data_IF_724992525104
#
_entry.id   IF_724992525104
#
_cell.length_a   1.000
_cell.length_b   1.000
_cell.length_c   1.000
_cell.angle_alpha   90.00
_cell.angle_beta   90.00
_cell.angle_gamma   90.00
#
_symmetry.space_group_name_H-M   'P 1'
#
loop_
_entity.id
_entity.type
_entity.pdbx_description
1 polymer ?
#
# COMPACT_ATOMS: atom_id res chain seq x y z
N UNK A 1 18.27 -56.39 8.22
CA UNK A 1 19.72 -55.67 8.85
C UNK A 1 19.35 -54.11 9.16
N UNK A 2 19.83 -54.20 10.46
CA UNK A 2 19.98 -52.73 10.87
C UNK A 2 21.44 -51.88 10.32
N UNK A 3 21.40 -50.84 9.91
CA UNK A 3 22.30 -50.19 9.64
C UNK A 3 22.51 -49.22 10.33
N UNK A 4 24.38 -48.92 10.93
CA UNK A 4 24.35 -47.77 12.23
C UNK A 4 25.08 -46.81 11.24
N UNK A 5 24.94 -45.64 11.14
CA UNK A 5 26.14 -44.68 10.65
C UNK A 5 26.43 -43.64 11.90
N UNK A 6 27.46 -42.88 11.44
CA UNK A 6 28.42 -42.25 13.01
C UNK A 6 28.69 -40.94 12.52
N UNK A 7 28.06 -39.95 12.67
CA UNK A 7 28.40 -39.02 12.04
C UNK A 7 28.71 -37.63 13.19
N UNK A 8 29.40 -36.72 13.36
CA UNK A 8 29.40 -36.11 14.63
C UNK A 8 29.60 -36.55 15.46
N UNK A 9 30.02 -37.88 16.40
CA UNK A 9 29.65 -38.20 17.73
C UNK A 9 28.64 -38.76 18.15
N UNK A 10 27.64 -38.85 17.34
CA UNK A 10 26.01 -38.94 17.54
C UNK A 10 25.78 -40.54 16.96
N UNK A 11 25.73 -41.44 17.43
CA UNK A 11 24.68 -42.59 16.74
C UNK A 11 23.45 -42.34 16.50
N UNK A 12 22.76 -42.38 14.99
CA UNK A 12 21.35 -42.24 14.59
C UNK A 12 21.01 -43.51 14.31
N UNK A 13 20.16 -44.32 14.62
CA UNK A 13 19.16 -45.24 14.35
C UNK A 13 18.44 -44.92 13.24
N UNK A 14 18.51 -44.98 11.47
CA UNK A 14 17.95 -45.47 10.15
C UNK A 14 16.85 -45.96 10.66
N UNK A 15 15.38 -46.04 10.74
CA UNK A 15 14.29 -46.81 10.39
C UNK A 15 14.16 -46.81 9.21
N UNK A 16 13.50 -47.52 7.93
CA UNK A 16 12.91 -47.75 6.94
C UNK A 16 11.94 -46.49 6.66
N UNK A 17 11.84 -45.81 5.42
CA UNK A 17 11.40 -44.39 5.43
C UNK A 17 9.90 -45.12 4.88
N UNK A 18 8.95 -44.75 5.66
CA UNK A 18 7.56 -44.77 5.66
C UNK A 18 6.63 -43.78 4.28
N UNK A 19 6.55 -44.62 3.23
CA UNK A 19 6.27 -43.80 1.62
C UNK A 19 4.43 -43.25 1.84
N UNK A 20 3.81 -43.43 3.04
CA UNK A 20 2.92 -43.14 3.24
C UNK A 20 2.42 -41.61 3.46
N UNK A 21 1.66 -41.66 2.26
CA UNK A 21 0.88 -39.93 2.23
C UNK A 21 0.70 -38.88 3.15
N UNK A 22 0.93 -39.61 4.47
CA UNK A 22 0.68 -38.47 5.53
C UNK A 22 2.18 -38.31 6.21
N UNK A 23 3.32 -39.51 5.81
CA UNK A 23 4.57 -38.79 5.99
C UNK A 23 5.19 -37.99 5.18
N UNK A 24 4.49 -37.86 3.43
CA UNK A 24 5.24 -37.01 3.27
C UNK A 24 4.32 -35.56 3.60
N UNK A 25 3.23 -35.36 3.55
CA UNK A 25 2.81 -34.18 4.00
C UNK A 25 3.22 -33.75 5.12
N UNK A 26 3.33 -34.08 6.54
CA UNK A 26 4.17 -34.28 7.73
C UNK A 26 5.81 -33.78 7.35
N UNK A 27 6.33 -34.28 6.41
CA UNK A 27 7.90 -34.01 6.13
C UNK A 27 7.94 -32.95 5.17
N UNK A 28 6.95 -32.34 4.49
CA UNK A 28 6.97 -31.24 3.18
C UNK A 28 6.42 -29.83 4.63
N UNK A 29 5.54 -29.91 5.56
CA UNK A 29 5.84 -29.15 6.53
C UNK A 29 6.93 -28.73 7.28
N UNK A 30 7.43 -30.19 7.84
CA UNK A 30 8.90 -29.88 8.45
C UNK A 30 9.76 -28.83 7.68
N UNK A 31 9.85 -29.43 6.78
CA UNK A 31 10.64 -28.52 5.54
C UNK A 31 10.33 -27.30 5.24
N UNK A 32 8.97 -27.19 5.13
CA UNK A 32 8.34 -25.22 4.89
C UNK A 32 8.77 -24.90 6.36
N UNK A 33 8.74 -25.47 7.61
CA UNK A 33 9.25 -24.64 9.02
C UNK A 33 10.12 -24.21 9.03
N UNK A 34 11.06 -25.42 8.44
CA UNK A 34 12.73 -25.23 8.69
C UNK A 34 13.26 -23.96 7.40
N UNK A 35 12.54 -23.51 6.60
CA UNK A 35 12.71 -22.70 5.34
C UNK A 35 12.59 -21.42 6.28
N UNK A 36 11.06 -21.46 7.06
CA UNK A 36 10.22 -20.75 7.56
C UNK A 36 11.82 -19.81 8.67
N UNK A 37 11.88 -20.97 9.41
CA UNK A 37 12.93 -20.61 10.83
C UNK A 37 14.12 -20.18 10.48
N UNK A 38 14.76 -20.34 8.61
CA UNK A 38 16.12 -20.10 8.45
C UNK A 38 15.66 -18.31 7.86
N UNK A 39 14.48 -18.13 7.37
CA UNK A 39 14.30 -16.39 6.90
C UNK A 39 13.83 -16.06 8.07
N UNK A 40 13.49 -16.72 9.50
CA UNK A 40 13.39 -15.82 11.06
C UNK A 40 14.08 -16.00 12.14
N UNK A 41 15.58 -15.98 11.62
CA UNK A 41 16.62 -16.22 12.46
C UNK A 41 16.04 -16.91 13.74
N UNK A 42 16.63 -17.83 13.99
CA UNK A 42 16.69 -19.46 15.14
C UNK A 42 15.95 -18.47 16.27
N UNK A 43 14.15 -18.51 15.80
CA UNK A 43 12.64 -18.92 17.18
C UNK A 43 13.07 -20.14 17.75
N UNK A 44 13.29 -20.35 19.05
CA UNK A 44 13.45 -21.67 20.00
C UNK A 44 12.23 -22.63 19.16
N UNK A 45 12.11 -23.84 18.73
CA UNK A 45 11.59 -24.68 19.02
C UNK A 45 10.69 -24.93 20.26
N UNK A 46 9.31 -24.73 20.25
CA UNK A 46 8.66 -25.03 21.65
C UNK A 46 7.80 -23.71 22.05
N UNK A 47 8.33 -22.50 21.85
CA UNK A 47 7.36 -21.53 21.58
C UNK A 47 6.03 -21.63 20.87
N UNK A 48 4.73 -21.79 21.68
CA UNK A 48 3.67 -21.54 20.70
C UNK A 48 3.83 -20.45 19.57
N UNK A 49 3.79 -20.65 18.04
CA UNK A 49 3.81 -19.55 17.37
C UNK A 49 3.03 -18.33 17.38
N UNK A 50 3.14 -17.45 18.36
CA UNK A 50 2.45 -15.90 17.68
C UNK A 50 1.54 -15.96 16.94
N UNK A 51 0.14 -16.15 17.42
CA UNK A 51 -0.76 -15.40 16.26
C UNK A 51 -0.74 -14.70 15.84
N UNK A 52 -0.01 -14.13 14.75
CA UNK A 52 -0.39 -12.72 14.36
C UNK A 52 -1.74 -12.75 13.16
N UNK A 53 -2.26 -11.72 12.74
CA UNK A 53 -2.99 -11.35 11.69
C UNK A 53 -2.26 -9.92 10.72
N UNK A 54 -2.08 -10.67 9.26
CA UNK A 54 -1.12 -9.69 8.98
C UNK A 54 -2.45 -9.14 7.69
N UNK A 55 -2.47 -8.11 7.68
CA UNK A 55 -2.87 -7.50 6.58
C UNK A 55 -2.58 -7.03 5.12
N UNK A 56 -1.82 -7.23 4.27
CA UNK A 56 -1.65 -6.87 2.96
C UNK A 56 -2.11 -5.77 2.29
N UNK A 57 -1.96 -4.64 2.35
CA UNK A 57 -2.93 -3.60 1.52
C UNK A 57 -2.17 -3.21 0.10
N UNK A 58 -2.41 -3.71 -1.07
CA UNK A 58 -1.61 -3.62 -2.46
C UNK A 58 -2.31 -2.77 -2.91
N UNK A 59 -2.56 -1.29 -3.11
CA UNK A 59 -3.26 -0.62 -3.78
C UNK A 59 -2.58 0.06 -5.00
N UNK A 60 -3.05 0.64 -5.93
CA UNK A 60 -2.23 1.33 -7.40
C UNK A 60 -2.54 2.59 -7.88
N UNK A 61 -2.45 3.32 -7.93
CA UNK A 61 -2.56 4.80 -7.99
C UNK A 61 -2.12 4.71 -9.64
N UNK A 62 -3.59 4.97 -10.70
CA UNK A 62 -3.66 5.23 -11.67
C UNK A 62 -3.60 6.76 -12.55
N UNK A 63 -2.28 6.68 -12.08
CA UNK A 63 -1.38 8.09 -12.19
C UNK A 63 -1.41 8.54 -14.08
N UNK A 64 -1.10 7.64 -14.81
CA UNK A 64 -0.51 8.03 -16.25
C UNK A 64 -0.83 9.50 -16.72
N UNK A 65 -1.27 10.03 -17.64
CA UNK A 65 -1.65 11.49 -17.93
C UNK A 65 -1.52 12.56 -16.67
N UNK A 66 -2.29 12.41 -16.26
CA UNK A 66 -2.78 12.68 -15.10
C UNK A 66 -1.84 13.51 -14.33
N UNK A 67 -1.12 12.47 -13.78
CA UNK A 67 0.22 12.61 -12.95
C UNK A 67 1.33 13.87 -13.45
N UNK A 68 0.82 13.61 -14.68
CA UNK A 68 2.31 15.53 -15.93
C UNK A 68 0.99 16.58 -15.45
N UNK A 69 -0.30 16.66 -15.69
CA UNK A 69 -1.29 17.59 -15.37
C UNK A 69 -1.07 18.05 -14.38
N UNK A 70 -1.00 17.08 -12.98
CA UNK A 70 -1.34 18.00 -12.04
C UNK A 70 -0.07 18.25 -11.20
N UNK A 71 0.30 16.82 -10.66
CA UNK A 71 1.61 16.77 -9.30
C UNK A 71 2.98 17.51 -10.40
N UNK A 72 3.03 16.41 -11.54
CA UNK A 72 4.23 16.70 -12.65
C UNK A 72 3.98 17.92 -13.53
N UNK A 73 3.31 18.75 -13.14
CA UNK A 73 3.24 20.10 -14.12
C UNK A 73 4.31 20.47 -14.07
N UNK A 74 4.94 21.09 -15.27
CA UNK A 74 6.25 21.62 -15.81
C UNK A 74 6.18 22.47 -17.15
N UNK A 75 6.40 23.80 -17.20
CA UNK A 75 6.31 24.20 -18.09
C UNK A 75 7.04 24.36 -19.56
N UNK A 76 8.23 23.30 -19.21
CA UNK A 76 8.63 22.66 -20.00
C UNK A 76 8.50 21.21 -20.08
N UNK A 77 6.98 20.11 -19.78
CA UNK A 77 6.64 19.09 -19.99
C UNK A 77 6.49 18.87 -21.96
N UNK A 78 7.10 17.89 -22.42
CA UNK A 78 7.08 18.18 -23.87
C UNK A 78 6.32 16.10 -24.07
N UNK A 79 6.03 16.48 -25.13
CA UNK A 79 5.09 14.96 -25.89
C UNK A 79 5.76 13.56 -25.20
N UNK A 80 7.14 13.30 -24.88
CA UNK A 80 8.09 12.21 -24.43
C UNK A 80 7.24 11.93 -22.90
N UNK A 81 7.43 13.01 -22.26
CA UNK A 81 6.63 13.21 -20.93
C UNK A 81 4.92 12.31 -20.73
N UNK A 82 4.25 13.14 -21.73
CA UNK A 82 2.81 12.27 -21.75
C UNK A 82 2.76 11.37 -22.80
N UNK A 83 3.66 10.99 -23.17
CA UNK A 83 3.70 9.33 -23.39
C UNK A 83 4.23 8.39 -22.43
N UNK A 84 5.13 9.05 -21.72
CA UNK A 84 5.08 8.08 -20.58
C UNK A 84 4.32 7.50 -19.89
N UNK A 85 2.86 8.71 -19.67
CA UNK A 85 1.55 8.86 -18.93
C UNK A 85 0.95 7.73 -20.01
N UNK A 86 0.48 8.10 -21.38
CA UNK A 86 -0.09 6.91 -22.12
C UNK A 86 0.58 5.68 -22.38
N UNK A 87 1.83 5.21 -21.69
CA UNK A 87 2.39 4.18 -21.90
C UNK A 87 1.47 3.65 -20.71
N UNK A 88 1.15 4.33 -18.98
CA UNK A 88 0.77 3.81 -17.95
C UNK A 88 -0.53 3.31 -17.85
N UNK A 89 -1.33 4.06 -18.66
CA UNK A 89 -2.60 3.07 -19.35
C UNK A 89 -2.48 2.65 -19.97
N UNK A 90 -1.98 2.24 -21.48
CA UNK A 90 -2.08 1.25 -22.70
C UNK A 90 -1.37 -0.26 -22.16
N UNK A 91 -0.35 -0.03 -21.64
CA UNK A 91 0.71 -1.04 -21.23
C UNK A 91 1.00 -1.12 -19.79
N UNK A 92 1.11 -0.66 -18.76
CA UNK A 92 0.96 -0.63 -17.24
C UNK A 92 0.21 -1.15 -17.25
N UNK A 93 -1.47 -1.29 -16.60
CA UNK A 93 -2.20 -1.20 -16.43
C UNK A 93 -2.48 -2.91 -16.59
N UNK A 94 -2.76 -3.19 -17.97
CA UNK A 94 -2.83 -4.56 -18.69
C UNK A 94 -1.51 -5.58 -18.14
N UNK A 95 -0.18 -4.77 -17.78
CA UNK A 95 0.88 -5.86 -17.28
C UNK A 95 0.79 -6.47 -15.65
N UNK A 96 0.19 -5.39 -14.77
CA UNK A 96 -0.41 -4.87 -13.71
C UNK A 96 -1.69 -6.21 -13.28
N UNK A 97 -3.02 -6.10 -14.03
CA UNK A 97 -3.70 -6.94 -14.04
C UNK A 97 -3.66 -8.24 -14.29
N UNK A 98 -2.75 -8.72 -15.47
CA UNK A 98 -2.06 -9.96 -14.95
C UNK A 98 -1.10 -10.35 -13.80
N UNK A 99 -0.43 -9.36 -13.57
CA UNK A 99 0.42 -9.78 -12.75
C UNK A 99 -0.57 -9.65 -11.28
N UNK A 100 -1.35 -9.20 -10.78
CA UNK A 100 -2.17 -9.49 -9.99
C UNK A 100 -3.22 -11.11 -9.54
N UNK A 101 -3.45 -10.96 -11.05
CA UNK A 101 -4.36 -12.28 -11.80
C UNK A 101 -3.43 -13.29 -11.35
N UNK A 102 -2.14 -13.41 -11.75
CA UNK A 102 -1.21 -14.96 -11.57
C UNK A 102 -0.59 -15.08 -10.16
N UNK A 103 -0.96 -14.15 -9.16
CA UNK A 103 -0.98 -13.80 -7.84
C UNK A 103 -1.98 -14.39 -6.86
N UNK A 104 -3.39 -14.08 -8.13
CA UNK A 104 -4.31 -14.71 -7.12
C UNK A 104 -5.08 -13.52 -6.28
N UNK A 105 -5.00 -12.20 -6.70
CA UNK A 105 -5.48 -11.42 -5.55
C UNK A 105 -6.19 -10.04 -6.47
N UNK A 106 -6.67 -10.26 -7.56
CA UNK A 106 -6.98 -9.13 -8.79
C UNK A 106 -8.16 -8.35 -7.73
N UNK A 107 -9.32 -9.60 -7.03
CA UNK A 107 -10.37 -8.79 -6.33
C UNK A 107 -9.80 -8.29 -4.92
N UNK A 108 -8.63 -8.21 -4.51
CA UNK A 108 -8.28 -7.97 -3.14
C UNK A 108 -7.23 -6.72 -2.93
N UNK A 109 -7.45 -6.01 -4.52
CA UNK A 109 -6.41 -4.64 -4.21
C UNK A 109 -7.64 -3.38 -4.67
N UNK A 110 -7.04 -2.19 -4.36
CA UNK A 110 -7.49 -1.12 -4.64
C UNK A 110 -7.07 -0.65 -5.41
N UNK A 111 -7.99 -0.23 -6.55
CA UNK A 111 -7.52 1.01 -7.50
C UNK A 111 -7.61 2.71 -7.29
N UNK A 112 -6.96 3.62 -6.95
CA UNK A 112 -7.07 4.90 -6.66
C UNK A 112 -6.77 5.55 -7.94
N UNK A 113 -7.76 5.73 -8.59
CA UNK A 113 -8.07 6.54 -9.81
C UNK A 113 -8.23 7.83 -10.45
N UNK A 114 -7.36 8.79 -10.48
CA UNK A 114 -7.96 10.19 -11.27
C UNK A 114 -8.67 10.07 -12.01
N UNK A 115 -10.01 10.86 -12.13
CA UNK A 115 -11.15 11.15 -12.31
C UNK A 115 -10.95 11.33 -14.10
N UNK A 116 -9.65 12.01 -14.68
CA UNK A 116 -9.03 11.72 -16.32
C UNK A 116 -8.48 10.92 -16.48
N UNK A 117 -7.95 9.87 -15.86
CA UNK A 117 -7.70 8.65 -16.12
C UNK A 117 -8.72 7.89 -16.20
N UNK A 118 -9.83 7.86 -15.32
CA UNK A 118 -11.05 6.83 -15.86
C UNK A 118 -11.26 7.69 -17.25
N UNK A 119 -11.59 8.96 -17.89
CA UNK A 119 -12.26 9.26 -19.23
C UNK A 119 -10.95 9.03 -20.12
N UNK A 120 -9.76 9.22 -19.85
CA UNK A 120 -8.94 9.46 -21.31
C UNK A 120 -8.44 7.41 -21.33
N UNK A 121 -8.82 6.75 -20.01
CA UNK A 121 -8.73 5.14 -20.32
C UNK A 121 -9.83 4.36 -20.37
N UNK A 122 -11.27 4.55 -20.81
CA UNK A 122 -12.04 4.01 -20.29
C UNK A 122 -12.15 2.41 -20.68
N UNK A 123 -11.50 1.81 -21.81
CA UNK A 123 -10.95 0.44 -21.69
C UNK A 123 -10.32 -0.24 -20.63
N UNK A 124 -9.26 0.42 -20.37
CA UNK A 124 -8.05 0.03 -19.34
C UNK A 124 -8.90 -0.04 -17.80
N UNK A 125 -9.79 1.35 -17.77
CA UNK A 125 -10.56 1.07 -16.43
C UNK A 125 -11.83 0.45 -16.21
N UNK A 126 -11.95 -0.20 -17.53
CA UNK A 126 -13.27 -1.05 -17.39
C UNK A 126 -13.06 -2.38 -17.25
N UNK A 127 -11.06 -2.91 -17.40
CA UNK A 127 -10.81 -4.02 -17.34
C UNK A 127 -10.26 -3.97 -15.61
N UNK A 128 -10.15 -2.65 -15.13
CA UNK A 128 -10.26 -2.82 -13.74
C UNK A 128 -11.30 -3.06 -13.07
N UNK A 129 -11.89 -2.24 -13.36
CA UNK A 129 -13.69 -3.06 -12.56
C UNK A 129 -13.82 -4.44 -13.21
N UNK A 130 -13.55 -4.76 -14.49
CA UNK A 130 -14.24 -6.28 -14.49
C UNK A 130 -13.55 -7.19 -13.47
N UNK A 131 -11.71 -6.66 -13.21
CA UNK A 131 -11.19 -7.71 -12.40
C UNK A 131 -11.44 -7.82 -11.11
N UNK A 132 -12.69 -7.38 -10.39
CA UNK A 132 -12.87 -7.32 -9.13
C UNK A 132 -12.70 -6.53 -7.91
N UNK A 133 -11.66 -5.60 -8.37
CA UNK A 133 -10.61 -5.17 -7.77
C UNK A 133 -11.96 -3.23 -6.64
N UNK A 134 -11.61 -3.19 -5.56
CA UNK A 134 -11.96 -1.80 -4.81
C UNK A 134 -11.60 -0.48 -6.10
N UNK A 135 -12.66 0.51 -6.21
CA UNK A 135 -11.87 1.19 -7.06
C UNK A 135 -12.22 2.37 -5.41
N UNK A 136 -11.20 3.64 -5.70
CA UNK A 136 -11.05 4.45 -4.71
C UNK A 136 -10.95 5.90 -5.82
N UNK A 137 -11.10 7.18 -5.20
CA UNK A 137 -10.67 8.20 -5.83
C UNK A 137 -9.32 9.00 -5.37
N UNK A 138 -8.93 9.90 -6.54
CA UNK A 138 -7.27 10.33 -6.88
C UNK A 138 -7.29 11.50 -7.06
N UNK A 139 -8.23 12.22 -7.00
CA UNK A 139 -8.14 13.54 -7.53
C UNK A 139 -8.78 13.48 -9.43
N UNK A 140 -8.65 14.91 -10.34
CA UNK A 140 -9.36 14.60 -11.06
C UNK A 140 -7.70 14.67 -12.20
N UNK A 141 -7.44 15.69 -12.79
CA UNK A 141 -6.11 15.50 -13.22
C UNK A 141 -4.91 15.47 -12.19
N UNK A 142 -5.11 14.48 -11.10
CA UNK A 142 -3.70 14.45 -9.76
C UNK A 142 -3.44 15.67 -9.55
N UNK A 143 -4.28 16.86 -9.00
CA UNK A 143 -4.19 18.00 -8.74
C UNK A 143 -3.64 18.18 -6.89
N UNK A 144 -2.57 19.12 -6.82
CA UNK A 144 -2.48 19.28 -5.40
C UNK A 144 -3.62 19.85 -4.43
N UNK A 145 -3.80 19.27 -4.00
CA UNK A 145 -5.10 19.48 -2.62
C UNK A 145 -4.97 20.48 -2.30
N UNK A 146 -3.61 20.95 -1.87
CA UNK A 146 -3.60 22.25 -1.04
C UNK A 146 -3.40 23.42 -1.84
N UNK A 147 -3.31 23.33 -3.03
CA UNK A 147 -3.50 24.74 -4.11
C UNK A 147 -5.02 24.82 -4.59
N UNK A 148 -6.31 24.04 -4.21
CA UNK A 148 -7.24 24.36 -4.33
C UNK A 148 -8.19 25.13 -3.22
N UNK A 149 -9.23 26.02 -3.81
CA UNK A 149 -10.01 26.46 -2.81
C UNK A 149 -11.46 25.51 -2.79
N UNK A 150 -11.68 25.56 -1.77
CA UNK A 150 -13.26 24.82 -1.63
C UNK A 150 -14.01 24.42 -2.54
N UNK A 151 -14.84 25.44 -3.63
CA UNK A 151 -15.35 25.57 -4.32
C UNK A 151 -14.45 24.21 -5.32
N UNK A 152 -13.41 24.31 -5.87
CA UNK A 152 -12.96 23.35 -6.70
C UNK A 152 -12.66 22.14 -6.21
N UNK A 153 -12.33 22.09 -4.74
CA UNK A 153 -11.91 20.63 -4.51
C UNK A 153 -13.57 19.61 -4.45
N UNK A 154 -14.74 20.47 -3.83
CA UNK A 154 -15.93 20.28 -3.81
C UNK A 154 -16.17 19.51 -5.34
N UNK A 155 -16.23 20.55 -6.62
CA UNK A 155 -16.55 19.96 -7.76
C UNK A 155 -15.82 18.92 -8.42
N UNK A 156 -14.36 18.98 -8.32
CA UNK A 156 -13.53 17.68 -8.28
C UNK A 156 -14.09 16.60 -7.54
N UNK A 157 -14.57 16.34 -6.28
CA UNK A 157 -14.65 15.38 -5.68
C UNK A 157 -15.79 14.55 -6.15
N UNK A 158 -17.40 15.57 -6.16
CA UNK A 158 -18.13 15.29 -6.90
C UNK A 158 -18.24 15.07 -8.10
N UNK A 159 -17.46 15.49 -9.04
CA UNK A 159 -17.06 15.05 -10.89
C UNK A 159 -16.77 12.96 -10.58
N UNK A 160 -15.91 13.28 -9.80
CA UNK A 160 -15.36 11.92 -9.49
C UNK A 160 -15.67 10.71 -8.74
N UNK A 161 -16.54 10.97 -7.67
CA UNK A 161 -17.85 10.41 -7.14
C UNK A 161 -18.87 9.59 -7.99
N UNK A 162 -19.18 10.94 -9.42
CA UNK A 162 -20.46 10.03 -9.82
C UNK A 162 -19.72 9.53 -11.16
N UNK A 163 -18.76 10.06 -11.70
CA UNK A 163 -17.66 8.77 -12.32
C UNK A 163 -17.80 7.44 -12.20
N UNK A 164 -16.88 7.65 -10.46
CA UNK A 164 -16.76 6.29 -10.25
C UNK A 164 -18.05 5.03 -9.64
N UNK A 165 -18.89 6.12 -9.43
CA UNK A 165 -20.94 5.14 -9.61
C UNK A 165 -21.03 4.99 -10.75
N UNK A 166 -20.80 5.76 -11.83
CA UNK A 166 -21.43 5.24 -12.95
C UNK A 166 -20.31 3.77 -13.54
N UNK A 167 -19.69 3.72 -13.39
CA UNK A 167 -18.21 2.85 -13.74
C UNK A 167 -18.47 1.57 -12.41
N UNK A 168 -18.71 1.13 -11.56
CA UNK A 168 -18.73 0.36 -10.49
C UNK A 168 -20.30 0.06 -9.88
N UNK A 169 -21.07 1.23 -10.14
CA UNK A 169 -22.97 1.29 -9.48
C UNK A 169 -22.35 1.69 -8.56
N UNK A 170 -21.67 1.37 -7.54
CA UNK A 170 -21.25 1.65 -5.86
C UNK A 170 -20.69 3.08 -6.32
N UNK A 171 -21.24 3.80 -4.83
CA UNK A 171 -20.44 5.34 -4.92
C UNK A 171 -18.84 4.65 -3.79
N UNK A 172 -17.92 5.09 -4.25
CA UNK A 172 -16.58 5.44 -3.88
C UNK A 172 -16.96 5.79 -2.44
N UNK A 173 -15.76 4.65 -1.08
CA UNK A 173 -15.87 5.02 -0.11
C UNK A 173 -14.45 5.49 0.27
N UNK A 174 -13.34 5.63 -0.63
CA UNK A 174 -11.95 5.39 -0.27
C UNK A 174 -11.88 6.66 -1.53
N UNK A 175 -10.34 7.43 -0.38
CA UNK A 175 -9.55 8.72 -1.11
C UNK A 175 -8.52 8.40 -0.80
N UNK A 176 -7.54 8.88 -1.57
CA UNK A 176 -5.97 9.18 -1.72
C UNK A 176 -5.66 10.91 -2.71
N UNK A 177 -5.12 11.64 -1.30
CA UNK A 177 -4.56 12.88 -2.05
C UNK A 177 -3.38 12.63 -3.20
N UNK A 178 -3.79 13.29 -4.02
CA UNK A 178 -2.38 13.63 -4.97
C UNK A 178 -1.27 14.07 -4.29
N UNK A 179 -0.29 12.51 -4.41
CA UNK A 179 1.44 13.02 -3.73
C UNK A 179 0.97 13.56 -2.33
N UNK A 180 -0.05 12.53 -1.86
CA UNK A 180 -0.36 12.42 -0.32
C UNK A 180 -0.34 14.15 0.18
N UNK A 181 -0.68 15.47 -0.55
CA UNK A 181 -0.87 16.15 -0.30
C UNK A 181 -2.01 16.93 -0.29
N UNK A 182 -2.55 16.58 1.11
CA UNK A 182 -3.75 16.79 1.98
C UNK A 182 -4.02 18.26 2.59
N UNK A 183 -4.72 19.17 3.06
CA UNK A 183 -5.36 20.17 3.22
C UNK A 183 -6.66 19.71 4.16
N UNK A 184 -6.75 20.80 5.36
CA UNK A 184 -7.88 20.28 6.31
C UNK A 184 -8.78 20.68 5.78
N UNK A 185 -9.36 21.49 4.24
CA UNK A 185 -10.68 21.66 3.91
C UNK A 185 -10.96 20.43 2.80
N UNK A 186 -10.01 19.23 2.50
CA UNK A 186 -10.10 18.34 2.06
C UNK A 186 -10.66 17.47 3.10
N UNK A 187 -9.95 17.24 4.25
CA UNK A 187 -10.21 16.52 5.58
C UNK A 187 -12.03 16.94 5.64
N UNK A 188 -12.29 17.60 6.06
CA UNK A 188 -13.48 18.28 6.02
C UNK A 188 -14.19 18.00 5.17
N UNK A 189 -14.22 18.17 3.81
CA UNK A 189 -14.86 17.79 2.95
C UNK A 189 -14.75 16.17 2.46
N UNK A 190 -14.60 15.15 3.17
CA UNK A 190 -14.18 13.63 3.30
C UNK A 190 -14.97 12.95 4.24
N UNK A 191 -15.10 14.25 5.39
CA UNK A 191 -15.89 13.87 6.88
C UNK A 191 -17.49 14.38 6.04
N UNK A 192 -17.64 15.07 6.09
CA UNK A 192 -18.93 16.23 5.37
C UNK A 192 -19.77 14.99 4.21
N UNK A 193 -19.07 14.40 2.89
CA UNK A 193 -19.58 13.72 1.80
C UNK A 193 -19.18 12.42 2.66
N UNK A 194 -18.68 12.06 4.28
CA UNK A 194 -19.04 10.30 4.13
C UNK A 194 -17.79 9.24 3.82
N UNK A 195 -16.99 9.53 3.42
CA UNK A 195 -16.02 8.81 3.44
C UNK A 195 -15.31 7.91 4.68
N UNK A 196 -14.96 6.63 3.70
CA UNK A 196 -14.96 5.46 5.09
C UNK A 196 -13.89 5.88 5.24
N UNK A 197 -12.89 5.88 4.12
CA UNK A 197 -11.17 6.32 4.72
C UNK A 197 -10.52 7.21 4.11
N UNK A 198 -9.25 7.26 4.14
CA UNK A 198 -8.64 8.26 3.30
C UNK A 198 -7.09 7.72 3.73
N UNK A 199 -6.15 7.69 2.53
CA UNK A 199 -4.81 6.78 2.90
C UNK A 199 -3.69 7.96 2.52
N UNK A 200 -3.59 9.41 2.83
CA UNK A 200 -2.64 9.98 3.08
C UNK A 200 -1.92 10.81 3.47
N UNK A 201 -1.62 10.39 4.83
CA UNK A 201 -1.14 10.93 6.04
C UNK A 201 -0.11 10.10 6.83
N UNK A 202 0.98 10.10 7.21
CA UNK A 202 1.77 9.03 7.93
C UNK A 202 1.40 9.18 9.29
N UNK A 203 1.03 9.02 10.08
CA UNK A 203 0.75 9.36 11.76
C UNK A 203 0.78 8.38 12.40
N UNK A 204 0.60 6.93 11.94
CA UNK A 204 1.55 5.72 11.72
C UNK A 204 2.50 5.11 10.23
N UNK A 205 2.69 4.13 10.83
CA UNK A 205 3.19 3.30 9.03
C UNK A 205 2.76 1.88 8.86
N UNK A 206 2.03 1.07 10.20
CA UNK A 206 1.36 -0.27 10.47
C UNK A 206 0.38 -0.25 11.13
N UNK A 207 -0.35 0.52 11.57
CA UNK A 207 -2.14 0.69 11.96
C UNK A 207 -2.67 1.74 11.84
N UNK A 208 -3.60 1.09 11.11
CA UNK A 208 -5.04 2.05 11.04
C UNK A 208 -5.40 2.91 12.19
N UNK A 209 -5.85 4.31 12.14
CA UNK A 209 -6.19 4.97 13.14
C UNK A 209 -6.90 6.03 12.84
N UNK A 210 -7.84 6.67 13.52
CA UNK A 210 -8.62 7.33 13.15
C UNK A 210 -7.91 9.14 12.77
N UNK A 211 -8.46 9.76 11.96
CA UNK A 211 -7.59 10.66 11.13
C UNK A 211 -8.06 11.95 12.13
N UNK A 212 -7.58 12.72 11.78
CA UNK A 212 -7.18 14.04 12.44
C UNK A 212 -7.83 15.26 11.77
N UNK A 213 -8.70 15.98 12.20
CA UNK A 213 -9.41 16.74 11.54
C UNK A 213 -8.10 17.73 11.23
N UNK A 214 -6.78 18.14 11.60
CA UNK A 214 -6.03 18.62 11.55
C UNK A 214 -5.84 19.95 12.43
N UNK A 215 -4.81 20.82 12.21
CA UNK A 215 -4.56 21.99 12.73
C UNK A 215 -3.35 23.06 12.55
N UNK A 216 -3.77 24.24 12.62
CA UNK A 216 -3.17 25.19 11.34
C UNK A 216 -1.60 25.39 12.99
N UNK A 217 -0.68 24.62 12.01
CA UNK A 217 0.76 25.26 12.77
C UNK A 217 1.36 26.87 12.32
N UNK A 218 1.90 26.81 13.85
CA UNK A 218 2.20 28.29 13.95
C UNK A 218 3.92 27.88 13.54
N UNK A 219 4.04 28.49 12.10
CA UNK A 219 5.82 28.70 12.08
C UNK A 219 6.53 29.93 12.57
N UNK A 220 8.06 29.17 12.40
CA UNK A 220 9.16 29.95 12.87
C UNK A 220 9.09 31.12 12.20
N UNK A 221 9.06 32.78 12.64
CA UNK A 221 9.12 34.06 12.16
C UNK A 221 10.25 34.87 12.46
N UNK A 222 11.23 34.55 11.82
CA UNK A 222 12.71 35.10 12.76
C UNK A 222 12.65 36.64 12.58
N UNK A 223 11.46 37.41 11.78
CA UNK A 223 11.15 38.62 12.43
C UNK A 223 10.55 38.97 14.13
N UNK A 224 10.33 38.15 14.45
CA UNK A 224 9.94 38.28 15.49
C UNK A 224 10.66 37.71 16.70
N UNK A 225 10.18 37.89 17.79
CA UNK A 225 10.75 37.72 19.11
C UNK A 225 10.41 35.73 19.20
N UNK A 226 11.37 35.09 19.90
CA UNK A 226 11.30 33.29 19.44
C UNK A 226 9.64 33.10 20.61
N UNK A 227 9.56 33.82 21.63
CA UNK A 227 8.33 33.27 21.85
C UNK A 227 7.17 32.99 21.04
N UNK A 228 6.88 33.76 19.72
CA UNK A 228 5.76 33.76 19.38
C UNK A 228 5.65 32.25 18.78
N UNK A 229 6.72 31.41 18.57
CA UNK A 229 6.82 30.16 17.78
C UNK A 229 6.93 29.12 18.92
N UNK A 230 7.58 29.04 20.20
CA UNK A 230 8.29 28.51 21.03
C UNK A 230 6.93 27.75 21.89
N UNK A 231 5.66 27.43 21.11
CA UNK A 231 4.70 26.77 21.56
C UNK A 231 4.43 25.67 20.96
N UNK A 232 3.85 24.74 22.22
CA UNK A 232 3.83 23.18 21.43
C UNK A 232 2.40 23.04 20.90
N UNK A 233 2.45 22.06 19.61
CA UNK A 233 1.40 21.76 18.26
C UNK A 233 0.27 21.52 19.19
N UNK A 234 -1.11 22.34 18.98
CA UNK A 234 -2.38 21.88 19.31
C UNK A 234 -2.57 20.23 18.95
N UNK A 235 -3.26 19.53 20.31
CA UNK A 235 -4.15 18.31 19.71
C UNK A 235 -5.24 18.12 18.68
N UNK A 236 -4.60 17.62 18.03
CA UNK A 236 -6.51 17.83 16.84
C UNK A 236 -7.60 16.62 17.66
N UNK A 237 -8.85 17.27 16.77
CA UNK A 237 -9.90 16.60 17.32
C UNK A 237 -9.86 15.34 16.55
N UNK A 238 -10.43 13.73 16.36
CA UNK A 238 -10.46 13.30 15.92
C UNK A 238 -11.22 13.11 14.91
N UNK A 239 -11.71 12.41 14.03
CA UNK A 239 -12.73 12.43 12.88
C UNK A 239 -13.49 10.85 13.03
N UNK A 240 -14.47 10.89 12.26
CA UNK A 240 -14.88 9.32 11.87
C UNK A 240 -14.48 8.92 11.00
N UNK A 241 -13.35 9.64 10.05
CA UNK A 241 -13.01 9.27 8.69
C UNK A 241 -11.49 8.12 9.18
N UNK A 242 -11.77 6.88 8.62
CA UNK A 242 -10.04 6.04 9.41
C UNK A 242 -9.16 6.31 7.82
N UNK A 243 -7.77 6.22 8.26
CA UNK A 243 -6.77 6.61 8.17
C UNK A 243 -6.09 5.25 7.82
N UNK A 244 -5.50 5.23 6.89
CA UNK A 244 -4.78 4.10 6.41
C UNK A 244 -3.82 4.17 6.04
N UNK A 245 -2.61 4.00 6.67
CA UNK A 245 -1.42 4.82 7.07
C UNK A 245 -0.59 4.73 5.10
N UNK A 246 -0.26 5.29 4.59
CA UNK A 246 0.26 5.90 3.76
C UNK A 246 2.05 6.61 4.27
N UNK A 247 3.54 5.98 3.07
CA UNK A 247 4.08 6.92 3.46
C UNK A 247 5.22 6.59 2.07
N UNK A 248 5.97 7.84 1.90
CA UNK A 248 6.98 7.55 0.89
C UNK A 248 7.77 6.30 0.69
N UNK A 249 8.21 5.58 1.82
CA UNK A 249 8.70 3.94 1.88
C UNK A 249 7.68 2.79 1.62
N UNK A 250 6.73 3.21 1.36
CA UNK A 250 5.55 2.13 0.81
C UNK A 250 5.62 1.92 -0.77
N UNK A 251 5.53 2.89 -1.59
CA UNK A 251 5.51 3.19 -3.19
C UNK A 251 6.76 3.16 -3.60
N UNK A 252 6.58 2.70 -4.96
CA UNK A 252 7.54 2.54 -6.04
C UNK A 252 7.68 3.27 -6.83
N UNK A 253 7.36 4.81 -6.85
CA UNK A 253 7.26 5.91 -8.09
C UNK A 253 8.28 6.58 -7.73
N UNK A 254 8.27 7.22 -6.46
CA UNK A 254 9.35 8.22 -6.01
C UNK A 254 10.60 7.57 -5.81
N UNK A 255 11.09 6.38 -5.76
CA UNK A 255 12.33 6.61 -6.07
C UNK A 255 12.88 5.83 -7.30
N UNK A 256 11.56 5.31 -8.11
CA UNK A 256 11.97 4.55 -9.20
C UNK A 256 11.53 5.49 -10.65
N UNK A 257 10.81 6.14 -10.80
CA UNK A 257 10.40 7.22 -11.27
C UNK A 257 11.45 8.47 -11.93
N UNK A 258 11.72 8.52 -13.48
CA UNK A 258 12.30 9.92 -13.47
C UNK A 258 11.53 10.75 -14.31
N UNK A 259 11.61 11.62 -13.32
CA UNK A 259 10.24 12.75 -13.64
C UNK A 259 11.64 13.97 -14.53
N UNK A 260 11.65 14.48 -15.56
CA UNK A 260 12.95 15.29 -15.94
C UNK A 260 13.20 16.55 -15.15
N UNK A 261 11.80 16.93 -14.89
CA UNK A 261 11.50 18.42 -14.58
C UNK A 261 11.44 18.38 -13.38
N UNK A 262 11.30 17.98 -12.20
CA UNK A 262 11.47 17.70 -10.95
C UNK A 262 12.77 17.47 -10.09
N UNK A 263 12.98 18.57 -9.16
CA UNK A 263 14.21 18.78 -9.00
C UNK A 263 14.83 18.08 -8.26
N UNK A 264 13.94 17.61 -7.17
CA UNK A 264 14.26 15.99 -6.56
C UNK A 264 13.72 15.07 -7.02
N UNK A 265 13.60 14.71 -8.23
CA UNK A 265 13.23 13.49 -8.89
C UNK A 265 14.43 12.57 -8.14
N UNK A 266 14.36 10.98 -8.18
CA UNK A 266 15.19 10.07 -8.58
C UNK A 266 14.94 9.24 -9.83
N UNK A 267 14.87 8.37 -10.22
CA UNK A 267 14.32 7.23 -10.85
C UNK A 267 15.12 6.15 -11.50
N UNK A 268 16.49 5.90 -11.24
CA UNK A 268 17.21 5.40 -11.05
C UNK A 268 18.24 4.56 -9.64
N UNK A 269 16.89 3.97 -8.37
CA UNK A 269 17.13 3.18 -7.50
C UNK A 269 16.98 2.22 -7.94
N UNK A 270 17.72 1.00 -7.75
CA UNK A 270 17.02 -0.22 -8.53
C UNK A 270 15.89 -1.11 -7.98
N UNK A 271 15.13 -2.03 -8.32
CA UNK A 271 14.35 -2.36 -8.09
C UNK A 271 14.45 -3.37 -6.78
N UNK A 272 15.62 -3.82 -6.73
CA UNK A 272 16.39 -5.04 -5.63
C UNK A 272 15.96 -3.83 -4.58
N UNK A 273 16.62 -2.77 -4.73
CA UNK A 273 17.09 -2.32 -3.21
C UNK A 273 15.77 -1.76 -2.82
N UNK A 274 14.66 -1.66 -3.24
CA UNK A 274 13.39 -1.15 -3.23
C UNK A 274 12.85 -2.50 -3.10
N UNK A 275 12.81 -3.77 -3.22
CA UNK A 275 12.21 -4.82 -3.30
C UNK A 275 13.31 -5.55 -1.43
N UNK A 276 14.49 -5.35 -1.08
CA UNK A 276 15.14 -5.96 0.11
C UNK A 276 14.65 -4.46 1.05
N UNK A 277 14.44 -3.29 0.76
CA UNK A 277 13.90 -2.28 1.97
C UNK A 277 12.11 -2.63 2.12
N UNK A 278 11.75 -3.24 1.55
CA UNK A 278 10.05 -3.43 2.11
C UNK A 278 10.29 -5.12 2.40
N UNK A 279 10.91 -6.17 1.83
CA UNK A 279 11.29 -6.92 2.98
C UNK A 279 11.99 -6.73 4.23
N UNK A 280 12.86 -6.06 4.51
CA UNK A 280 13.31 -5.21 5.62
C UNK A 280 12.12 -4.94 7.10
N UNK A 281 11.45 -4.14 5.58
CA UNK A 281 9.96 -3.36 6.73
C UNK A 281 9.33 -4.77 7.51
N UNK A 282 9.01 -5.57 6.57
CA UNK A 282 7.92 -6.21 6.73
C UNK A 282 8.92 -7.07 8.11
N UNK A 283 9.96 -8.27 7.86
CA UNK A 283 10.51 -8.46 8.93
C UNK A 283 10.48 -8.07 9.82
N UNK A 284 10.61 -6.98 10.04
CA UNK A 284 11.08 -5.83 11.19
C UNK A 284 9.73 -5.73 12.32
N UNK A 285 8.29 -5.80 11.00
CA UNK A 285 7.06 -4.90 11.72
C UNK A 285 6.60 -7.11 12.45
N UNK A 286 6.90 -7.92 11.07
CA UNK A 286 6.82 -9.24 11.50
C UNK A 286 7.41 -9.95 13.13
N UNK A 287 8.56 -9.07 13.50
CA UNK A 287 9.28 -9.91 14.82
C UNK A 287 8.73 -8.68 15.91
N UNK A 288 8.53 -7.76 15.45
CA UNK A 288 8.44 -6.41 16.58
C UNK A 288 7.03 -6.07 16.47
N UNK A 289 6.32 -6.33 16.10
CA UNK A 289 4.74 -5.64 15.70
C UNK A 289 5.59 -4.02 15.77
N UNK A 290 3.82 -3.63 15.27
CA UNK A 290 3.94 -1.68 14.63
C UNK A 290 4.29 -0.55 16.10
N UNK A 291 4.54 -1.49 17.41
CA UNK A 291 5.04 -0.94 18.00
C UNK A 291 6.26 -1.36 19.06
N UNK A 292 6.53 -2.14 18.01
CA UNK A 292 8.46 -2.16 18.63
C UNK A 292 8.47 -3.35 19.55
N UNK A 293 7.38 -3.77 20.58
CA UNK A 293 6.92 -4.28 21.76
C UNK A 293 7.39 -5.73 21.43
N UNK A 294 7.26 -6.48 20.72
CA UNK A 294 7.27 -7.75 20.35
C UNK A 294 5.90 -8.26 19.19
N UNK A 295 5.87 -9.42 19.11
CA UNK A 295 4.62 -10.32 17.90
C UNK A 295 3.53 -9.24 18.54
N UNK A 296 2.70 -8.81 16.81
CA UNK A 296 1.47 -8.03 17.22
C UNK A 296 0.54 -7.98 15.61
N UNK A 297 -0.48 -8.08 15.48
CA UNK A 297 -1.40 -7.57 14.49
C UNK A 297 -0.76 -6.33 13.65
N UNK A 298 -0.71 -6.27 12.39
CA UNK A 298 -0.04 -5.20 11.77
C UNK A 298 -0.44 -5.06 10.00
N UNK A 299 -0.59 -3.97 9.76
CA UNK A 299 -0.98 -3.81 8.17
C UNK A 299 0.17 -3.39 7.38
N UNK A 300 0.68 -3.62 6.55
CA UNK A 300 1.95 -3.68 5.51
C UNK A 300 0.87 -2.66 3.97
N UNK A 301 0.80 -1.89 4.12
CA UNK A 301 0.49 -1.02 2.81
C UNK A 301 1.94 -0.78 1.50
N UNK A 302 1.40 -1.05 0.56
CA UNK A 302 2.17 -1.60 -0.83
C UNK A 302 1.18 -0.84 -1.49
N UNK A 303 2.22 0.84 -2.41
CA UNK A 303 1.82 1.60 -3.03
C UNK A 303 2.48 1.05 -4.76
N UNK A 304 1.65 1.03 -5.51
CA UNK A 304 1.65 0.91 -6.79
C UNK A 304 1.43 1.90 -7.74
N UNK A 305 2.38 1.87 -9.24
CA UNK A 305 1.79 2.91 -9.97
C UNK A 305 2.27 1.91 -11.29
N UNK A 306 0.94 2.27 -12.17
CA UNK A 306 0.82 1.53 -13.93
C UNK A 306 2.56 2.32 -14.30
N UNK A 307 2.66 3.59 -14.35
CA UNK A 307 3.77 4.32 -14.58
C UNK A 307 5.10 3.72 -13.96
N UNK A 308 5.08 2.85 -13.48
CA UNK A 308 6.29 2.63 -12.51
C UNK A 308 6.30 1.16 -12.31
N UNK A 309 5.49 0.35 -11.50
CA UNK A 309 5.52 -0.71 -11.30
C UNK A 309 4.98 -2.00 -12.66
N UNK A 310 4.42 -1.30 -13.92
CA UNK A 310 4.30 -1.17 -15.39
C UNK A 310 5.52 -1.56 -16.21
N UNK A 311 6.48 -1.01 -15.95
CA UNK A 311 7.95 -0.98 -16.34
C UNK A 311 8.43 -2.76 -16.58
N UNK A 312 9.29 -2.85 -17.73
CA UNK A 312 9.60 -4.51 -17.48
C UNK A 312 10.61 -4.71 -16.76
N UNK A 313 11.58 -4.28 -16.37
CA UNK A 313 12.33 -3.84 -15.13
C UNK A 313 12.45 -3.60 -14.26
N UNK A 314 10.75 -3.17 -13.77
CA UNK A 314 10.11 -3.35 -12.64
C UNK A 314 9.49 -4.71 -12.07
N UNK A 315 8.62 -4.58 -13.16
CA UNK A 315 7.39 -6.22 -12.69
C UNK A 315 7.68 -6.70 -12.38
N UNK A 316 8.59 -7.73 -13.18
CA UNK A 316 9.53 -8.67 -12.23
C UNK A 316 9.34 -9.01 -10.92
N UNK A 317 10.04 -7.84 -10.11
CA UNK A 317 10.29 -7.54 -8.61
C UNK A 317 8.98 -7.65 -7.94
N UNK A 318 7.92 -6.47 -8.61
CA UNK A 318 6.54 -6.73 -7.85
C UNK A 318 5.85 -7.85 -7.80
N UNK A 319 5.94 -8.85 -9.27
CA UNK A 319 5.65 -10.16 -9.11
C UNK A 319 6.03 -10.86 -7.91
N UNK A 320 7.32 -10.92 -8.21
CA UNK A 320 8.12 -11.42 -6.94
C UNK A 320 8.28 -10.98 -5.42
N UNK A 321 7.76 -9.85 -5.04
CA UNK A 321 7.54 -9.56 -3.85
C UNK A 321 5.86 -9.96 -3.44
N UNK A 322 5.11 -9.87 -4.31
CA UNK A 322 3.50 -10.17 -3.92
C UNK A 322 3.73 -11.29 -3.34
N UNK A 323 4.41 -12.37 -4.59
CA UNK A 323 4.44 -13.71 -4.24
C UNK A 323 4.75 -14.16 -2.82
N UNK A 324 5.98 -13.37 -2.69
CA UNK A 324 6.73 -13.64 -1.48
C UNK A 324 6.04 -13.42 -0.58
N UNK A 325 5.12 -12.26 -0.18
CA UNK A 325 4.56 -12.11 0.56
C UNK A 325 2.85 -13.14 1.05
N UNK A 326 2.66 -13.63 -0.35
CA UNK A 326 1.83 -14.44 0.00
C UNK A 326 2.12 -16.30 0.52
N UNK A 327 3.43 -16.05 0.37
CA UNK A 327 4.33 -17.42 0.74
C UNK A 327 4.56 -17.83 2.34
N UNK A 328 4.11 -16.44 2.98
CA UNK A 328 3.96 -16.46 4.53
C UNK A 328 2.61 -17.09 5.15
N UNK A 329 1.78 -17.44 4.40
CA UNK A 329 0.85 -18.43 4.64
C UNK A 329 -0.46 -17.97 5.19
N UNK A 330 -1.46 -18.46 6.11
CA UNK A 330 -2.23 -18.31 6.81
C UNK A 330 -2.16 -16.82 7.69
N UNK A 331 -1.57 -16.45 8.01
CA UNK A 331 -1.29 -15.47 9.30
C UNK A 331 -1.47 -14.15 8.23
N UNK A 332 -0.77 -14.31 6.89
CA UNK A 332 -1.13 -13.27 5.75
C UNK A 332 -2.25 -12.84 4.72
N UNK A 333 -2.88 -11.87 4.88
CA UNK A 333 -4.21 -11.67 4.25
C UNK A 333 -3.83 -10.52 3.37
N UNK A 334 -4.36 -10.81 2.36
CA UNK A 334 -4.58 -9.89 1.30
C UNK A 334 -6.12 -9.49 1.03
N UNK A 335 -6.06 -8.04 1.40
CA UNK A 335 -7.49 -7.50 1.51
C UNK A 335 -7.20 -5.76 0.88
N UNK A 336 -8.58 -5.63 0.48
CA UNK A 336 -8.86 -4.23 -0.01
C UNK A 336 -9.09 -2.85 1.04
N UNK A 337 -8.66 -1.78 0.79
CA UNK A 337 -8.52 -1.01 1.89
C UNK A 337 -9.87 -0.46 2.60
N UNK A 338 -11.54 -0.67 1.21
CA UNK A 338 -12.25 -1.03 2.22
C UNK A 338 -12.59 -1.98 3.31
N UNK A 339 -12.20 -2.92 3.15
CA UNK A 339 -12.42 -4.36 4.04
C UNK A 339 -11.65 -3.96 5.04
N UNK A 340 -10.40 -3.34 4.60
CA UNK A 340 -9.45 -3.26 6.53
C UNK A 340 -10.11 -2.29 6.85
N UNK A 341 -10.61 -1.20 6.69
CA UNK A 341 -11.13 -0.02 7.21
C UNK A 341 -12.36 -0.59 8.17
N UNK A 342 -13.38 -1.17 7.15
CA UNK A 342 -14.65 -2.06 7.52
C UNK A 342 -14.41 -2.43 8.82
N UNK A 343 -13.56 -3.82 9.26
CA UNK A 343 -12.80 -4.83 9.86
C UNK A 343 -12.58 -3.47 11.27
N UNK A 344 -11.57 -2.33 11.21
CA UNK A 344 -11.10 -1.51 12.19
C UNK A 344 -12.65 -0.92 12.90
N UNK A 345 -12.95 -0.73 12.00
CA UNK A 345 -14.11 0.04 12.67
C UNK A 345 -15.15 -0.91 13.23
N UNK A 346 -15.69 -2.17 12.86
CA UNK A 346 -15.81 -3.05 13.72
C UNK A 346 -15.15 -4.02 15.28
N UNK A 347 -14.08 -4.11 14.79
CA UNK A 347 -12.99 -4.02 16.03
C UNK A 347 -13.06 -2.94 17.25
N UNK A 348 -13.12 -1.66 16.47
CA UNK A 348 -13.55 -0.58 17.55
C UNK A 348 -14.79 -1.03 18.39
N UNK A 349 -15.56 -0.58 17.82
CA UNK A 349 -17.16 -1.35 18.06
C UNK A 349 -17.29 -2.13 19.01
N UNK A 350 -16.54 -2.79 19.36
CA UNK A 350 -16.48 -4.43 20.00
C UNK A 350 -15.89 -4.08 21.27
N UNK A 351 -14.97 -3.11 21.46
CA UNK A 351 -14.60 -2.54 22.80
C UNK A 351 -15.83 -1.77 23.70
N UNK A 352 -16.04 -2.07 24.80
CA UNK A 352 -16.72 -1.62 25.45
C UNK A 352 -15.76 0.21 25.63
N UNK A 353 -16.67 1.33 25.90
CA UNK A 353 -16.28 2.31 25.90
C UNK A 353 -15.62 2.35 27.95
#
# INVERSE_FOLDING_TARGET
MKKEIELGGTRVQITPVDDSPQASTEFQALVTRLQHSQMLGKIPYGVPEVQRRVKILVSVDFDAVSGWMGTGQHSRNCLSDYSAGIFAGRVGVGRLLKILDRVGISDKVTWFIPGHSMETFPLETKDIVDSGAEIALHGYCHEDCTQLNSQQEEDILDKCIALAESLTGKKPVGFRAPLYRIGHETISLLERKRFLYDTSLSGHDAKLYYLDSGFPLATVDYSKPASTWMKPSPQPRQISVVEIPANWYMEDMTPMQYLPNMTNSHGFVTSEAIDKMWKDRFNWLWNWGPDGRGPGDFVFPLVLHPDTSGMAHVAGTIEGMLQWLNAWGPQVEFVTYEKAAKEFLLADNAVPA
#
